data_IF_356899220680
#
_entry.id   IF_356899220680
#
_cell.length_a   1.000
_cell.length_b   1.000
_cell.length_c   1.000
_cell.angle_alpha   90.00
_cell.angle_beta   90.00
_cell.angle_gamma   90.00
#
_symmetry.space_group_name_H-M   'P 1'
#
loop_
_entity.id
_entity.type
_entity.pdbx_description
1 polymer ?
#
# COMPACT_ATOMS: atom_id res chain seq x y z
N UNK A 1 7.71 57.07 179.30
CA UNK A 1 9.04 57.62 180.12
C UNK A 1 9.29 58.49 180.34
N UNK A 2 9.51 59.75 181.51
CA UNK A 2 10.52 60.29 181.87
C UNK A 2 12.00 60.27 181.22
N UNK A 3 12.88 60.66 181.28
CA UNK A 3 12.94 62.35 181.79
C UNK A 3 13.79 62.79 181.31
N UNK A 4 14.44 63.96 181.01
CA UNK A 4 14.88 65.41 181.83
C UNK A 4 14.51 66.43 180.62
N UNK A 5 14.30 67.90 180.78
CA UNK A 5 14.76 68.64 182.00
C UNK A 5 16.10 68.58 182.77
N UNK A 6 16.86 69.86 181.96
CA UNK A 6 17.77 70.65 183.52
C UNK A 6 18.45 71.39 182.07
N UNK A 7 18.00 72.76 181.82
CA UNK A 7 18.98 73.67 181.70
C UNK A 7 17.83 75.02 181.38
N UNK A 8 16.82 75.24 181.64
CA UNK A 8 15.58 76.31 181.74
C UNK A 8 16.29 77.40 182.43
N UNK A 9 17.04 78.29 181.68
CA UNK A 9 16.87 80.22 181.24
C UNK A 9 18.13 80.56 181.38
N UNK A 10 19.17 80.04 180.89
CA UNK A 10 20.36 80.40 180.26
C UNK A 10 20.10 80.06 179.36
N UNK A 11 19.71 79.21 178.30
CA UNK A 11 19.59 78.84 177.11
C UNK A 11 18.47 79.83 176.33
N UNK A 12 17.25 80.70 177.60
CA UNK A 12 16.62 81.31 176.91
C UNK A 12 17.17 83.09 176.79
N UNK A 13 18.35 83.08 177.76
CA UNK A 13 18.39 84.16 177.85
C UNK A 13 19.62 84.65 176.98
N UNK A 14 20.42 83.43 176.48
CA UNK A 14 21.06 83.46 175.40
C UNK A 14 20.59 83.49 174.40
N UNK A 15 19.80 82.86 174.19
CA UNK A 15 18.56 82.81 172.78
C UNK A 15 18.11 84.20 172.57
N UNK A 16 17.56 84.75 173.28
CA UNK A 16 17.17 85.97 173.70
C UNK A 16 17.26 87.02 173.48
N UNK A 17 19.38 87.04 174.11
CA UNK A 17 20.31 88.12 173.39
C UNK A 17 20.97 87.95 172.01
N UNK A 18 21.08 86.71 171.59
CA UNK A 18 21.15 86.38 170.22
C UNK A 18 19.95 87.35 169.58
N UNK A 19 18.91 86.43 169.65
CA UNK A 19 18.00 87.02 168.82
C UNK A 19 17.74 89.02 168.44
N UNK A 20 17.96 89.59 169.85
CA UNK A 20 18.43 90.31 169.97
C UNK A 20 19.72 91.08 168.92
N UNK A 21 20.90 90.67 169.20
CA UNK A 21 21.95 90.34 168.15
C UNK A 21 21.68 90.77 166.74
N UNK A 22 20.38 89.54 166.29
CA UNK A 22 20.16 89.39 164.66
C UNK A 22 19.14 90.34 164.77
N UNK A 23 18.46 91.03 164.99
CA UNK A 23 17.54 91.84 164.95
C UNK A 23 18.06 93.20 164.59
N UNK A 24 18.97 93.31 165.67
CA UNK A 24 19.58 94.62 165.01
C UNK A 24 20.73 94.86 163.74
N UNK A 25 21.11 93.75 163.26
CA UNK A 25 21.96 94.11 162.16
C UNK A 25 21.16 93.59 160.89
N UNK A 26 19.85 92.92 161.25
CA UNK A 26 18.75 92.71 159.95
C UNK A 26 18.01 93.97 159.52
N UNK A 27 18.49 94.92 160.74
CA UNK A 27 18.18 96.34 160.24
C UNK A 27 18.80 97.39 159.80
N UNK A 28 20.25 97.09 159.45
CA UNK A 28 20.93 98.15 158.84
C UNK A 28 22.18 97.36 157.69
N UNK A 29 21.05 96.62 156.76
CA UNK A 29 21.52 96.48 155.12
C UNK A 29 20.33 96.55 154.63
N UNK A 30 20.11 97.62 153.77
CA UNK A 30 19.34 98.56 152.98
C UNK A 30 19.53 96.96 151.93
N UNK A 31 18.30 96.87 151.26
CA UNK A 31 17.50 96.22 149.89
C UNK A 31 18.04 96.13 148.98
N UNK A 32 18.55 94.68 148.54
CA UNK A 32 18.38 94.68 147.25
C UNK A 32 17.39 94.19 146.84
N UNK A 33 16.99 94.46 145.47
CA UNK A 33 15.69 93.77 144.64
C UNK A 33 15.54 92.59 144.58
N UNK A 34 16.90 91.82 145.12
CA UNK A 34 16.77 90.19 144.96
C UNK A 34 16.19 89.30 146.45
N UNK A 35 16.49 89.92 147.02
CA UNK A 35 15.87 89.52 148.28
C UNK A 35 13.92 89.29 148.40
N UNK A 36 13.93 90.90 148.29
CA UNK A 36 12.25 90.83 147.62
C UNK A 36 11.30 89.77 146.47
N UNK A 37 12.67 89.98 145.59
CA UNK A 37 12.36 88.95 144.34
C UNK A 37 12.74 87.58 144.49
N UNK A 38 13.56 86.96 145.93
CA UNK A 38 13.50 85.75 146.64
C UNK A 38 12.65 85.04 147.67
N UNK A 39 11.85 86.31 148.02
CA UNK A 39 10.68 86.17 148.79
C UNK A 39 9.70 86.05 148.04
N UNK A 40 9.39 86.43 147.36
CA UNK A 40 8.25 86.41 146.03
C UNK A 40 9.13 85.52 145.37
N UNK A 41 9.90 84.54 145.00
CA UNK A 41 10.00 83.23 144.43
C UNK A 41 9.83 82.36 144.89
N UNK A 42 10.17 82.64 146.43
CA UNK A 42 9.94 81.84 147.84
C UNK A 42 8.10 81.32 147.84
N UNK A 43 7.58 82.36 148.28
CA UNK A 43 5.90 82.77 147.94
C UNK A 43 5.47 81.89 146.89
N UNK A 44 5.51 82.17 146.15
CA UNK A 44 5.56 81.00 144.36
C UNK A 44 5.93 80.00 144.48
N UNK A 45 7.03 79.67 144.90
CA UNK A 45 7.53 78.64 144.89
C UNK A 45 6.87 77.18 146.24
N UNK A 46 6.45 78.63 147.38
CA UNK A 46 5.52 77.78 148.27
C UNK A 46 3.60 77.78 147.69
N UNK A 47 3.67 78.54 146.82
CA UNK A 47 1.93 78.24 146.23
C UNK A 47 2.27 77.37 145.35
N UNK A 48 3.26 76.97 144.14
CA UNK A 48 3.22 76.22 143.70
C UNK A 48 3.57 74.70 144.07
N UNK A 49 4.06 74.61 145.87
CA UNK A 49 4.67 73.49 146.64
C UNK A 49 3.17 73.10 147.26
N UNK A 50 2.56 74.17 147.55
CA UNK A 50 0.86 73.82 148.17
C UNK A 50 0.37 73.35 147.19
N UNK A 51 -0.25 73.41 146.16
CA UNK A 51 -0.26 73.09 145.10
C UNK A 51 -0.04 71.77 144.09
N UNK A 52 0.92 71.14 144.97
CA UNK A 52 1.64 69.54 144.82
C UNK A 52 1.09 69.33 145.96
N UNK A 53 -0.11 68.62 146.28
CA UNK A 53 -1.13 67.81 146.44
C UNK A 53 -1.03 66.56 145.94
N UNK A 54 -0.77 65.59 147.08
CA UNK A 54 -0.46 64.16 146.61
C UNK A 54 -1.83 63.59 145.37
N UNK A 55 -2.95 64.31 145.36
CA UNK A 55 -3.85 64.34 144.40
C UNK A 55 -3.81 64.92 143.66
N UNK A 56 -3.17 66.20 143.46
CA UNK A 56 -2.62 66.98 141.66
C UNK A 56 -1.56 66.15 141.45
N UNK A 57 -0.24 65.69 141.80
CA UNK A 57 0.36 64.85 141.37
C UNK A 57 0.01 63.66 140.72
N UNK A 58 -0.91 62.66 141.24
CA UNK A 58 -1.72 61.97 141.26
C UNK A 58 -2.70 62.17 139.47
N UNK A 59 -3.14 62.81 140.01
CA UNK A 59 -3.71 63.70 138.66
C UNK A 59 -3.05 64.24 137.60
N UNK A 60 -1.91 64.57 137.59
CA UNK A 60 -0.92 64.76 136.49
C UNK A 60 -0.48 63.67 135.61
N UNK A 61 -0.03 62.67 137.18
CA UNK A 61 0.67 61.53 136.49
C UNK A 61 -0.65 60.74 135.80
N UNK A 62 -1.68 60.73 135.95
CA UNK A 62 -2.84 60.09 135.40
C UNK A 62 -3.37 60.99 134.01
N UNK A 63 -3.20 62.14 133.84
CA UNK A 63 -3.20 63.23 132.94
C UNK A 63 -2.23 62.89 131.73
N UNK A 64 -1.14 62.47 132.27
CA UNK A 64 0.04 62.61 131.31
C UNK A 64 0.64 60.91 130.75
N UNK A 65 -0.31 59.40 131.87
CA UNK A 65 -0.89 58.07 131.19
C UNK A 65 -2.00 58.13 130.37
N UNK A 66 -2.76 59.37 130.54
CA UNK A 66 -3.93 59.10 129.38
C UNK A 66 -3.22 60.16 128.18
N UNK A 67 -2.68 60.97 128.34
CA UNK A 67 -1.58 61.87 127.63
C UNK A 67 -1.08 60.72 126.39
N UNK A 68 0.31 59.89 127.09
CA UNK A 68 1.04 59.22 126.84
C UNK A 68 0.21 57.81 125.64
N UNK A 69 -1.13 57.04 126.62
CA UNK A 69 -2.27 56.46 125.98
C UNK A 69 -2.69 56.74 124.61
N UNK A 70 -3.03 58.21 123.94
CA UNK A 70 -3.32 58.68 123.59
C UNK A 70 -2.55 59.07 122.37
N UNK A 71 -1.03 59.59 122.90
CA UNK A 71 -0.26 59.30 122.14
C UNK A 71 0.40 57.99 121.24
N UNK A 72 0.19 57.55 121.82
CA UNK A 72 0.61 55.91 121.01
C UNK A 72 -0.46 55.33 120.41
N UNK A 73 -1.44 55.60 121.16
CA UNK A 73 -3.11 55.05 120.28
C UNK A 73 -2.67 56.06 118.87
N UNK A 74 -2.72 57.38 118.95
CA UNK A 74 -2.46 57.85 117.44
C UNK A 74 -1.33 57.91 116.80
N UNK A 75 0.12 57.54 117.66
CA UNK A 75 1.10 57.14 116.72
C UNK A 75 0.51 55.44 116.19
N UNK A 76 0.06 54.63 117.12
CA UNK A 76 -0.21 53.58 116.17
C UNK A 76 -1.15 53.38 115.27
N UNK A 77 -2.43 53.97 115.01
CA UNK A 77 -3.14 54.92 114.17
C UNK A 77 -2.67 55.31 112.94
N UNK A 78 -1.44 55.97 112.83
CA UNK A 78 -0.76 56.64 111.78
C UNK A 78 -0.06 55.12 111.31
N UNK A 79 0.59 54.79 112.15
CA UNK A 79 1.51 53.41 111.40
C UNK A 79 0.67 53.05 110.96
N UNK A 80 -0.53 52.14 111.48
CA UNK A 80 -1.39 51.46 111.01
C UNK A 80 -1.76 51.81 109.51
N UNK A 81 -2.08 53.02 109.16
CA UNK A 81 -2.18 53.63 108.41
C UNK A 81 -1.64 53.94 107.10
N UNK A 82 -0.14 54.37 107.63
CA UNK A 82 0.57 54.17 106.75
C UNK A 82 1.50 52.69 106.43
N UNK A 83 1.40 51.89 107.24
CA UNK A 83 1.39 49.70 107.14
C UNK A 83 0.22 49.67 105.59
N UNK A 84 -1.18 49.84 106.11
CA UNK A 84 -2.04 50.00 104.73
C UNK A 84 -1.91 50.85 103.78
N UNK A 85 -1.37 51.76 103.51
CA UNK A 85 -1.00 52.73 102.40
C UNK A 85 0.36 51.88 102.11
N UNK A 86 1.03 51.44 102.67
CA UNK A 86 2.63 50.41 102.22
C UNK A 86 1.88 49.41 101.34
N UNK A 87 0.86 48.55 102.02
CA UNK A 87 0.45 47.53 101.59
C UNK A 87 -0.33 47.42 100.15
N UNK A 88 -1.38 48.14 100.24
CA UNK A 88 -1.75 49.37 98.68
C UNK A 88 -0.85 49.45 97.87
N UNK A 89 0.38 49.99 98.24
CA UNK A 89 1.12 50.45 96.96
C UNK A 89 2.07 49.08 96.50
N UNK A 90 2.21 47.96 97.85
CA UNK A 90 2.92 47.05 96.98
C UNK A 90 2.14 46.17 96.54
N UNK A 91 0.71 45.94 96.78
CA UNK A 91 -0.54 45.33 96.07
C UNK A 91 -0.24 46.25 94.24
N UNK A 92 -0.80 47.49 94.40
CA UNK A 92 -0.77 47.91 93.08
C UNK A 92 0.60 47.88 92.23
N UNK A 93 1.73 47.80 92.84
CA UNK A 93 3.23 47.31 92.16
C UNK A 93 3.03 46.37 91.55
N UNK A 94 2.25 45.18 92.28
CA UNK A 94 2.30 43.97 91.37
C UNK A 94 1.52 43.54 90.35
N UNK A 95 0.28 44.50 90.65
CA UNK A 95 -0.64 44.51 89.37
C UNK A 95 -0.04 45.20 88.29
N UNK A 96 0.65 46.20 88.78
CA UNK A 96 1.36 47.01 87.53
C UNK A 96 2.27 46.01 87.16
N UNK A 97 2.64 45.30 88.10
CA UNK A 97 4.30 44.64 87.09
C UNK A 97 3.02 43.53 86.12
N UNK A 98 1.74 42.94 86.62
CA UNK A 98 1.19 41.67 86.10
C UNK A 98 0.91 42.33 84.40
N UNK A 99 0.16 43.88 84.61
CA UNK A 99 -0.28 44.32 83.65
C UNK A 99 0.70 44.62 82.42
N UNK A 100 2.16 45.08 82.95
CA UNK A 100 3.24 45.17 82.11
C UNK A 100 3.56 44.19 81.16
N UNK A 101 3.46 42.88 81.89
CA UNK A 101 4.07 41.71 81.46
C UNK A 101 2.97 40.91 80.20
N UNK A 102 1.59 41.18 81.13
CA UNK A 102 0.65 41.19 80.09
C UNK A 102 0.63 41.45 78.75
N UNK A 103 0.84 43.25 78.83
CA UNK A 103 1.31 44.11 77.91
C UNK A 103 2.33 43.63 77.09
N UNK A 104 3.44 43.53 77.76
CA UNK A 104 4.55 42.99 76.91
C UNK A 104 4.07 41.82 75.67
N UNK A 105 3.73 40.55 76.71
CA UNK A 105 3.00 39.25 76.04
C UNK A 105 2.05 39.92 74.51
N UNK A 106 1.39 40.30 74.96
CA UNK A 106 0.37 41.33 73.50
C UNK A 106 1.31 42.09 72.48
N UNK A 107 2.22 42.46 73.07
CA UNK A 107 2.99 43.06 71.80
C UNK A 107 3.75 42.02 71.37
N UNK A 108 4.52 41.42 71.99
CA UNK A 108 5.11 40.03 71.02
C UNK A 108 4.27 39.20 70.37
N UNK A 109 2.69 39.24 70.49
CA UNK A 109 1.92 38.53 69.96
C UNK A 109 1.54 39.23 68.08
N UNK A 110 1.17 40.54 69.06
CA UNK A 110 0.67 41.54 67.43
C UNK A 110 2.28 42.10 66.54
N UNK A 111 3.03 41.48 67.12
CA UNK A 111 4.45 41.60 66.58
C UNK A 111 4.59 40.73 65.34
N UNK A 112 4.09 39.50 66.22
CA UNK A 112 4.39 38.49 65.64
C UNK A 112 3.37 38.11 64.40
N UNK A 113 1.76 38.26 65.07
CA UNK A 113 1.06 38.61 63.99
C UNK A 113 1.18 38.98 62.78
N UNK A 114 1.67 40.46 62.92
CA UNK A 114 2.26 40.95 62.30
C UNK A 114 3.47 40.83 60.88
N UNK A 115 4.30 39.99 61.44
CA UNK A 115 5.18 39.46 60.45
C UNK A 115 4.60 38.04 59.95
N UNK A 116 3.85 37.60 60.30
CA UNK A 116 3.24 36.41 59.92
C UNK A 116 2.68 36.68 58.71
N UNK A 117 1.34 37.40 58.86
CA UNK A 117 0.58 38.19 57.81
C UNK A 117 1.40 39.06 56.48
N UNK A 118 2.41 39.51 56.74
CA UNK A 118 3.21 39.99 55.80
C UNK A 118 4.17 38.99 55.10
N UNK A 119 4.89 37.95 55.89
CA UNK A 119 5.11 36.56 54.71
C UNK A 119 3.83 36.14 54.27
N UNK A 120 2.72 36.03 54.82
CA UNK A 120 1.25 35.01 53.97
C UNK A 120 1.47 36.40 53.12
N UNK A 121 1.43 37.28 53.03
CA UNK A 121 1.11 38.54 52.03
C UNK A 121 2.01 37.91 50.63
N UNK A 122 3.32 38.08 51.00
CA UNK A 122 4.36 38.02 50.03
C UNK A 122 4.43 36.09 48.93
N UNK A 123 3.73 35.72 50.31
CA UNK A 123 3.42 33.77 49.74
C UNK A 123 2.40 33.71 48.47
N UNK A 124 1.10 35.05 49.12
CA UNK A 124 0.26 35.34 48.21
C UNK A 124 0.52 35.89 46.38
N UNK A 125 1.39 36.76 46.85
CA UNK A 125 1.84 37.18 46.02
C UNK A 125 3.07 36.90 44.80
N UNK A 126 3.56 35.76 45.63
CA UNK A 126 4.33 35.29 44.17
C UNK A 126 3.76 33.87 44.11
N UNK A 127 2.58 33.33 44.59
CA UNK A 127 2.34 32.63 44.10
C UNK A 127 1.07 32.72 42.80
N UNK A 128 0.34 34.42 42.94
CA UNK A 128 -0.29 34.75 41.97
C UNK A 128 0.28 34.95 41.00
N UNK A 129 1.34 35.30 41.21
CA UNK A 129 2.28 35.67 40.15
C UNK A 129 3.16 34.24 39.43
N UNK A 130 3.07 33.49 40.10
CA UNK A 130 3.35 31.81 39.44
C UNK A 130 2.81 31.39 38.77
N UNK A 131 1.62 31.70 39.21
CA UNK A 131 -0.25 30.95 38.82
C UNK A 131 -0.41 31.81 36.97
N UNK A 132 0.17 33.12 37.24
CA UNK A 132 -0.38 33.75 36.04
C UNK A 132 0.94 33.87 35.25
N UNK A 133 2.37 33.66 35.56
CA UNK A 133 2.44 33.29 34.76
C UNK A 133 2.94 31.82 33.77
N UNK A 134 2.56 30.84 34.44
CA UNK A 134 1.66 29.37 33.96
C UNK A 134 0.87 29.28 33.32
N UNK A 135 -0.24 30.51 33.27
CA UNK A 135 -1.11 30.61 31.96
C UNK A 135 -0.45 31.33 31.01
N UNK A 136 -0.28 31.85 30.88
CA UNK A 136 0.49 32.91 30.02
C UNK A 136 1.16 31.91 29.73
N UNK A 137 2.29 30.98 29.73
CA UNK A 137 2.99 30.10 28.93
C UNK A 137 2.25 29.12 28.45
N UNK A 138 1.32 28.63 29.10
CA UNK A 138 0.25 27.38 28.59
C UNK A 138 -0.36 28.15 27.65
N UNK A 139 -1.14 29.20 27.89
CA UNK A 139 -2.09 29.89 26.66
C UNK A 139 -1.38 30.27 25.53
N UNK A 140 -0.16 30.65 25.54
CA UNK A 140 1.26 30.68 24.51
C UNK A 140 1.10 29.36 23.65
N UNK A 141 1.62 28.20 24.47
CA UNK A 141 2.02 26.99 23.70
C UNK A 141 0.76 26.22 23.27
N UNK A 142 -0.61 26.11 23.82
CA UNK A 142 -1.87 25.98 23.34
C UNK A 142 -2.09 26.90 21.85
N UNK A 143 -1.64 28.02 21.69
CA UNK A 143 -2.28 28.75 20.65
C UNK A 143 -1.22 28.70 19.57
N UNK A 144 0.36 28.13 20.06
CA UNK A 144 1.19 28.07 18.85
C UNK A 144 0.94 26.61 18.48
N UNK A 145 0.40 25.42 19.15
CA UNK A 145 0.23 24.12 19.20
C UNK A 145 -1.10 24.44 18.01
N UNK A 146 -2.07 24.87 18.25
CA UNK A 146 -3.43 25.32 17.74
C UNK A 146 -2.66 25.67 15.81
N UNK A 147 -2.12 26.97 15.94
CA UNK A 147 -1.76 27.17 14.73
C UNK A 147 -0.56 26.28 13.87
N UNK A 148 0.20 25.52 14.57
CA UNK A 148 1.20 24.29 13.69
C UNK A 148 0.04 23.56 13.40
N UNK A 149 -1.19 22.63 14.36
CA UNK A 149 -1.90 21.92 13.93
C UNK A 149 -2.71 21.86 12.43
N UNK A 150 -3.06 23.55 12.70
CA UNK A 150 -3.54 24.21 11.82
C UNK A 150 -3.00 24.47 10.22
N UNK A 151 -2.27 24.89 10.06
CA UNK A 151 -0.80 24.43 8.70
C UNK A 151 -0.48 23.41 8.61
N UNK A 152 -0.37 21.84 9.54
CA UNK A 152 -0.18 20.54 9.62
C UNK A 152 -1.80 20.41 8.44
N UNK A 153 -2.64 20.35 8.74
CA UNK A 153 -4.23 20.23 8.34
C UNK A 153 -4.57 20.45 7.24
N UNK A 154 -3.68 21.73 7.03
CA UNK A 154 -3.88 22.57 5.63
C UNK A 154 -3.14 22.02 4.21
N UNK A 155 -1.70 22.27 4.75
CA UNK A 155 -1.05 21.08 3.91
C UNK A 155 -1.24 19.57 3.64
N UNK A 156 -1.77 19.32 4.57
CA UNK A 156 -2.24 18.02 4.17
C UNK A 156 -3.51 17.77 2.97
N UNK A 157 -4.47 18.81 3.61
CA UNK A 157 -5.50 18.52 2.63
C UNK A 157 -5.11 18.87 1.09
N UNK A 158 -4.18 19.89 0.98
CA UNK A 158 -3.74 20.80 -0.09
C UNK A 158 -3.08 19.58 -0.87
N UNK A 159 -2.01 18.77 -0.36
CA UNK A 159 -1.42 17.21 -0.74
C UNK A 159 -2.18 16.78 -0.88
N UNK A 160 -3.15 15.86 -0.11
CA UNK A 160 -4.51 15.09 -0.47
C UNK A 160 -5.13 15.86 -2.13
N UNK A 161 -5.53 16.91 -1.98
CA UNK A 161 -6.30 17.41 -3.18
C UNK A 161 -5.46 16.98 -4.09
N UNK A 162 -3.74 17.50 -4.61
CA UNK A 162 -2.88 17.65 -5.10
C UNK A 162 -2.96 16.03 -6.22
N UNK A 163 -2.70 14.96 -5.18
CA UNK A 163 -2.62 13.61 -5.00
C UNK A 163 -4.08 13.74 -5.74
N UNK A 164 -4.74 13.34 -5.43
CA UNK A 164 -6.47 13.09 -6.30
C UNK A 164 -6.64 13.74 -7.68
N UNK A 165 -5.98 14.77 -7.72
CA UNK A 165 -6.11 15.66 -9.13
C UNK A 165 -5.06 14.43 -10.39
N UNK A 166 -3.90 14.88 -9.45
CA UNK A 166 -2.75 13.82 -10.57
C UNK A 166 -3.35 12.02 -10.52
N UNK A 167 -3.92 11.57 -9.67
CA UNK A 167 -4.30 10.43 -10.18
C UNK A 167 -5.66 10.20 -10.63
N UNK A 168 -6.45 11.39 -10.97
CA UNK A 168 -7.86 11.12 -11.79
C UNK A 168 -7.15 11.90 -13.39
N UNK A 169 -5.99 12.39 -13.70
CA UNK A 169 -5.06 12.88 -14.89
C UNK A 169 -4.70 11.80 -15.41
N UNK A 170 -4.13 11.06 -14.54
CA UNK A 170 -3.77 9.44 -14.75
C UNK A 170 -4.53 8.74 -15.11
N UNK A 171 -5.52 8.60 -14.64
CA UNK A 171 -6.82 7.32 -15.21
C UNK A 171 -7.28 8.10 -16.32
N UNK A 172 -7.59 9.48 -16.64
CA UNK A 172 -8.15 10.04 -17.68
C UNK A 172 -7.34 9.30 -18.71
N UNK A 173 -5.69 9.84 -18.48
CA UNK A 173 -4.62 9.77 -19.60
C UNK A 173 -4.71 8.12 -20.21
N UNK A 174 -4.60 7.43 -19.27
CA UNK A 174 -4.47 5.52 -19.21
C UNK A 174 -6.22 5.55 -20.10
N UNK A 175 -6.99 5.62 -19.71
CA UNK A 175 -8.05 5.32 -20.02
C UNK A 175 -8.39 5.96 -21.78
N UNK A 176 -7.73 7.23 -21.80
CA UNK A 176 -7.45 7.66 -23.20
C UNK A 176 -6.83 7.10 -24.58
N UNK A 177 -5.57 6.88 -23.48
CA UNK A 177 -4.73 5.65 -24.07
C UNK A 177 -4.89 4.57 -24.37
N UNK A 178 -5.80 3.84 -23.73
CA UNK A 178 -6.78 2.16 -23.98
C UNK A 178 -7.51 2.58 -25.15
N UNK A 179 -8.28 3.31 -24.71
CA UNK A 179 -9.26 3.63 -26.32
C UNK A 179 -8.76 4.17 -27.27
N UNK A 180 -7.95 5.00 -27.51
CA UNK A 180 -7.41 5.07 -28.79
C UNK A 180 -6.33 4.11 -29.10
N UNK A 181 -5.66 3.36 -28.27
CA UNK A 181 -4.93 1.87 -28.68
C UNK A 181 -6.23 0.91 -29.30
N UNK A 182 -7.20 0.47 -28.83
CA UNK A 182 -8.39 -0.38 -29.05
C UNK A 182 -8.40 -0.12 -30.29
N UNK A 183 -9.31 1.41 -30.59
CA UNK A 183 -9.62 2.00 -31.63
C UNK A 183 -8.63 1.93 -33.45
N UNK A 184 -7.39 1.88 -32.87
CA UNK A 184 -6.60 2.33 -33.85
C UNK A 184 -6.44 0.27 -34.23
N UNK A 185 -6.52 -0.51 -33.26
CA UNK A 185 -6.15 -2.11 -33.63
C UNK A 185 -6.83 -2.42 -34.08
N UNK A 186 -8.32 -1.84 -34.16
CA UNK A 186 -9.70 -2.54 -34.44
C UNK A 186 -9.82 -2.11 -35.81
N UNK A 187 -9.11 -0.86 -36.52
CA UNK A 187 -9.26 -0.08 -37.54
C UNK A 187 -8.32 -0.98 -38.59
N UNK A 188 -6.69 -0.77 -37.82
CA UNK A 188 -5.86 -1.94 -38.56
C UNK A 188 -6.01 -3.45 -39.09
N UNK A 189 -6.86 -4.10 -37.67
CA UNK A 189 -7.28 -5.28 -37.94
C UNK A 189 -8.36 -5.63 -39.27
N UNK A 190 -9.25 -4.53 -38.92
CA UNK A 190 -10.26 -4.69 -40.10
C UNK A 190 -9.72 -4.18 -41.58
N UNK A 191 -9.06 -3.14 -41.59
CA UNK A 191 -8.32 -2.63 -42.80
C UNK A 191 -7.39 -3.86 -43.66
N UNK A 192 -6.92 -4.51 -42.04
CA UNK A 192 -6.32 -5.83 -43.04
C UNK A 192 -6.82 -7.25 -43.55
N UNK A 193 -8.07 -7.38 -42.88
CA UNK A 193 -8.95 -8.38 -42.66
C UNK A 193 -9.79 -8.11 -44.59
N UNK A 194 -9.84 -6.62 -44.78
CA UNK A 194 -10.74 -5.86 -46.05
C UNK A 194 -9.66 -6.28 -47.16
N UNK A 195 -8.81 -6.30 -46.82
CA UNK A 195 -7.11 -6.49 -47.96
C UNK A 195 -7.14 -7.53 -48.22
N UNK A 196 -6.80 -8.69 -47.31
CA UNK A 196 -6.94 -9.80 -47.54
C UNK A 196 -8.28 -10.52 -48.30
N UNK A 197 -9.80 -10.23 -47.38
CA UNK A 197 -10.86 -10.19 -48.35
C UNK A 197 -10.72 -10.05 -50.45
N UNK A 198 -10.80 -8.83 -50.41
CA UNK A 198 -10.00 -8.13 -51.43
C UNK A 198 -9.19 -9.08 -52.52
N UNK A 199 -7.93 -9.01 -51.97
CA UNK A 199 -6.95 -10.10 -52.59
C UNK A 199 -7.94 -11.46 -52.86
N UNK A 200 -8.69 -11.98 -51.97
CA UNK A 200 -8.73 -13.49 -52.15
C UNK A 200 -9.94 -13.63 -53.05
N UNK A 201 -11.02 -12.42 -52.84
CA UNK A 201 -11.98 -12.18 -53.98
C UNK A 201 -11.19 -12.17 -55.51
N UNK A 202 -9.95 -11.32 -55.91
CA UNK A 202 -9.57 -11.25 -57.45
C UNK A 202 -9.35 -12.04 -57.42
N UNK A 203 -7.98 -12.94 -56.80
CA UNK A 203 -7.35 -14.19 -56.93
C UNK A 203 -8.33 -15.59 -57.90
N UNK A 204 -10.01 -15.57 -57.13
CA UNK A 204 -10.61 -16.12 -57.32
C UNK A 204 -11.38 -15.81 -58.71
N UNK A 205 -11.65 -14.35 -58.72
CA UNK A 205 -12.31 -13.49 -60.04
C UNK A 205 -10.88 -14.47 -61.46
N UNK A 206 -9.65 -14.04 -61.29
CA UNK A 206 -8.39 -14.11 -61.87
C UNK A 206 -8.33 -15.59 -62.55
N UNK A 207 -8.61 -16.72 -61.25
CA UNK A 207 -8.92 -18.06 -61.44
C UNK A 207 -9.50 -18.83 -61.87
N UNK A 208 -10.68 -18.07 -61.65
CA UNK A 208 -12.17 -18.44 -62.82
C UNK A 208 -12.25 -18.15 -63.76
N UNK A 209 -11.90 -16.87 -64.63
CA UNK A 209 -11.82 -16.44 -65.35
C UNK A 209 -10.81 -17.17 -66.82
N UNK A 210 -9.41 -17.91 -65.92
CA UNK A 210 -8.54 -18.34 -66.81
C UNK A 210 -9.36 -19.97 -66.72
N UNK A 211 -9.98 -20.28 -65.78
CA UNK A 211 -10.34 -21.77 -66.20
C UNK A 211 -11.44 -21.49 -66.69
N UNK A 212 -12.49 -20.90 -67.23
CA UNK A 212 -13.99 -20.23 -68.14
C UNK A 212 -12.85 -20.47 -69.57
N UNK A 213 -12.02 -19.66 -69.41
CA UNK A 213 -10.70 -19.85 -70.70
C UNK A 213 -10.55 -21.11 -71.00
N UNK A 214 -9.77 -21.95 -70.72
CA UNK A 214 -9.00 -23.20 -70.44
C UNK A 214 -10.49 -24.11 -70.77
N UNK A 215 -11.31 -23.56 -70.35
CA UNK A 215 -12.87 -24.97 -70.28
C UNK A 215 -13.37 -24.82 -71.48
N UNK A 216 -13.62 -23.39 -72.32
CA UNK A 216 -14.07 -22.88 -73.32
C UNK A 216 -12.58 -23.45 -74.61
N UNK A 217 -11.78 -23.11 -74.73
CA UNK A 217 -10.70 -23.68 -75.40
C UNK A 217 -11.02 -25.42 -75.63
N UNK A 218 -10.65 -26.22 -74.67
CA UNK A 218 -10.83 -27.54 -74.16
C UNK A 218 -12.49 -27.73 -74.92
N UNK A 219 -13.50 -27.54 -75.09
CA UNK A 219 -14.61 -27.73 -75.32
C UNK A 219 -14.68 -27.17 -76.95
N UNK A 220 -14.42 -26.31 -77.28
CA UNK A 220 -14.04 -26.44 -78.26
C UNK A 220 -13.37 -27.02 -79.22
N UNK A 221 -12.03 -27.15 -79.02
CA UNK A 221 -11.40 -28.88 -79.64
C UNK A 221 -12.20 -30.04 -79.44
N UNK A 222 -12.90 -30.62 -78.22
CA UNK A 222 -13.38 -31.88 -78.72
C UNK A 222 -14.46 -31.42 -79.59
N UNK A 223 -15.42 -30.19 -79.52
CA UNK A 223 -16.50 -30.63 -80.70
C UNK A 223 -15.81 -30.73 -82.40
N UNK A 224 -14.89 -29.82 -82.70
CA UNK A 224 -14.48 -29.67 -83.60
C UNK A 224 -13.47 -30.97 -84.08
N UNK A 225 -12.84 -31.96 -83.02
CA UNK A 225 -12.22 -33.29 -83.02
C UNK A 225 -13.23 -34.44 -83.09
N UNK A 226 -14.48 -34.48 -82.51
CA UNK A 226 -15.51 -34.90 -82.60
C UNK A 226 -16.43 -35.93 -84.09
N UNK A 227 -16.44 -34.75 -85.00
CA UNK A 227 -16.86 -36.15 -86.43
C UNK A 227 -15.25 -36.42 -87.14
N UNK A 228 -14.73 -36.37 -87.30
CA UNK A 228 -13.23 -36.81 -87.35
C UNK A 228 -13.08 -38.53 -86.45
N UNK A 229 -13.02 -38.25 -85.30
CA UNK A 229 -13.36 -39.07 -84.17
C UNK A 229 -14.22 -40.15 -84.44
N UNK A 230 -15.10 -39.96 -85.05
CA UNK A 230 -16.56 -40.58 -85.67
C UNK A 230 -16.52 -41.21 -86.81
N UNK A 231 -15.98 -40.16 -87.86
CA UNK A 231 -15.16 -40.57 -88.74
C UNK A 231 -14.20 -42.06 -88.94
N UNK A 232 -12.87 -42.17 -88.14
CA UNK A 232 -12.38 -43.14 -87.93
C UNK A 232 -12.79 -44.15 -87.15
N UNK A 233 -13.71 -43.92 -85.93
CA UNK A 233 -14.41 -45.17 -85.57
C UNK A 233 -15.55 -45.69 -86.43
N UNK A 234 -16.09 -45.06 -87.76
CA UNK A 234 -16.53 -45.97 -88.66
C UNK A 234 -15.43 -46.75 -89.62
N UNK A 235 -14.50 -45.79 -89.80
CA UNK A 235 -13.58 -46.54 -90.45
C UNK A 235 -12.72 -47.91 -89.78
N UNK A 236 -12.62 -47.90 -88.33
CA UNK A 236 -11.98 -49.27 -88.30
C UNK A 236 -13.09 -49.80 -88.17
N UNK A 237 -14.50 -49.66 -87.58
CA UNK A 237 -15.13 -50.68 -87.78
C UNK A 237 -15.72 -51.41 -89.07
N UNK A 238 -15.46 -50.62 -90.37
CA UNK A 238 -15.66 -50.85 -91.08
C UNK A 238 -14.63 -52.07 -91.89
N UNK A 239 -13.36 -51.51 -91.17
CA UNK A 239 -12.07 -51.95 -92.07
C UNK A 239 -11.91 -53.82 -92.39
N UNK A 240 -12.22 -54.50 -90.92
CA UNK A 240 -12.53 -55.51 -91.45
C UNK A 240 -13.36 -56.30 -92.72
N UNK A 241 -14.47 -55.68 -92.93
CA UNK A 241 -15.62 -55.82 -93.82
C UNK A 241 -14.67 -55.71 -95.08
N UNK A 242 -13.88 -54.24 -95.31
CA UNK A 242 -13.17 -53.91 -96.74
C UNK A 242 -11.97 -55.23 -96.74
N UNK A 243 -11.43 -55.31 -95.96
CA UNK A 243 -10.33 -56.39 -95.67
C UNK A 243 -10.54 -57.64 -96.55
N UNK A 244 -12.05 -58.22 -95.96
CA UNK A 244 -12.35 -59.42 -96.57
C UNK A 244 -12.65 -59.53 -97.50
N UNK A 245 -13.66 -58.88 -98.04
CA UNK A 245 -13.77 -58.23 -99.54
C UNK A 245 -12.74 -57.57 -100.34
N UNK A 246 -11.96 -57.28 -100.19
CA UNK A 246 -10.73 -56.85 -100.85
C UNK A 246 -9.69 -58.35 -100.95
N UNK A 247 -9.75 -59.08 -99.89
CA UNK A 247 -8.89 -60.51 -99.97
C UNK A 247 -10.12 -61.50 -100.61
N UNK A 248 -11.31 -61.60 -101.06
CA UNK A 248 -12.43 -61.96 -101.54
C UNK A 248 -12.00 -61.94 -102.53
N UNK A 249 -12.05 -60.93 -103.44
CA UNK A 249 -12.15 -60.25 -104.51
C UNK A 249 -10.65 -60.20 -105.63
N UNK A 250 -9.65 -60.57 -104.85
CA UNK A 250 -8.35 -60.97 -105.23
C UNK A 250 -7.96 -61.89 -105.20
N UNK A 251 -8.70 -63.27 -104.49
CA UNK A 251 -8.82 -64.25 -104.61
C UNK A 251 -9.69 -64.79 -105.63
N UNK A 252 -10.82 -64.31 -106.15
CA UNK A 252 -11.57 -64.51 -107.04
C UNK A 252 -11.10 -64.26 -108.44
N UNK A 253 -10.16 -62.98 -108.84
CA UNK A 253 -9.43 -62.19 -109.77
C UNK A 253 -8.15 -63.31 -109.88
N UNK A 254 -7.53 -63.56 -109.40
CA UNK A 254 -6.71 -64.60 -109.01
C UNK A 254 -7.19 -65.90 -110.16
N UNK A 255 -7.96 -66.49 -109.20
CA UNK A 255 -8.34 -67.63 -110.17
C UNK A 255 -9.19 -67.72 -111.34
N UNK A 256 -9.63 -66.57 -111.23
CA UNK A 256 -10.72 -66.63 -112.85
C UNK A 256 -9.06 -66.30 -114.09
N UNK A 257 -8.24 -65.65 -113.30
CA UNK A 257 -6.91 -65.36 -114.44
C UNK A 257 -5.99 -66.89 -114.47
N UNK A 258 -6.06 -66.99 -113.32
CA UNK A 258 -5.11 -68.88 -113.57
C UNK A 258 -5.98 -69.34 -114.44
N UNK A 259 -7.12 -69.85 -113.99
CA UNK A 259 -8.25 -70.04 -115.14
C UNK A 259 -8.44 -70.32 -116.53
N UNK A 260 -8.23 -69.01 -116.56
CA UNK A 260 -7.87 -68.29 -118.05
C UNK A 260 -6.85 -69.10 -118.56
N UNK A 261 -5.84 -68.41 -117.80
CA UNK A 261 -4.45 -68.96 -118.22
C UNK A 261 -4.22 -70.59 -118.66
N UNK A 262 -4.55 -71.26 -117.78
CA UNK A 262 -4.65 -72.66 -117.49
C UNK A 262 -5.60 -73.17 -118.69
N UNK A 263 -6.87 -72.69 -119.07
CA UNK A 263 -7.83 -73.03 -120.16
C UNK A 263 -6.92 -72.71 -121.23
N UNK A 264 -6.13 -71.58 -121.66
CA UNK A 264 -5.36 -71.00 -122.88
C UNK A 264 -4.61 -72.23 -123.19
N UNK A 265 -3.73 -72.50 -122.57
CA UNK A 265 -3.22 -73.55 -122.34
C UNK A 265 -3.05 -74.54 -122.55
N UNK A 266 -4.28 -75.63 -122.28
CA UNK A 266 -4.81 -76.70 -122.18
C UNK A 266 -5.51 -76.21 -123.58
N UNK A 267 -6.29 -75.76 -123.83
CA UNK A 267 -6.89 -75.21 -125.47
C UNK A 267 -5.49 -75.31 -126.58
N UNK A 268 -4.35 -74.67 -126.39
CA UNK A 268 -3.05 -74.83 -127.23
C UNK A 268 -2.12 -76.13 -127.01
N UNK A 269 -2.52 -76.35 -126.28
CA UNK A 269 -1.40 -77.99 -125.95
C UNK A 269 -2.96 -79.09 -126.82
N UNK A 270 -3.98 -78.87 -126.55
CA UNK A 270 -4.73 -80.13 -127.18
C UNK A 270 -4.87 -79.70 -128.77
N UNK A 271 -4.74 -78.03 -129.51
CA UNK A 271 -4.51 -78.04 -130.83
C UNK A 271 -3.00 -78.17 -131.28
N UNK A 272 -2.50 -78.36 -130.71
CA UNK A 272 -0.68 -78.68 -130.96
C UNK A 272 -0.90 -80.13 -130.73
N UNK A 273 -1.52 -80.96 -129.93
CA UNK A 273 -1.54 -82.37 -130.65
C UNK A 273 -2.41 -82.56 -131.43
N UNK A 274 -3.25 -81.96 -131.93
CA UNK A 274 -4.40 -82.10 -132.64
C UNK A 274 -4.04 -82.30 -133.94
N UNK A 275 -3.33 -81.00 -134.21
CA UNK A 275 -2.00 -81.20 -135.32
C UNK A 275 -0.90 -81.79 -135.59
N UNK A 276 -0.78 -82.32 -134.17
CA UNK A 276 0.61 -83.14 -134.50
C UNK A 276 0.27 -84.64 -135.19
N UNK A 277 -1.17 -85.00 -134.23
CA UNK A 277 -1.46 -86.52 -134.63
C UNK A 277 -2.10 -86.09 -136.35
N UNK A 278 -3.04 -85.29 -136.61
CA UNK A 278 -3.28 -84.91 -138.11
C UNK A 278 -2.10 -85.01 -139.26
N UNK A 279 -0.82 -84.54 -138.58
CA UNK A 279 0.58 -84.66 -139.19
C UNK A 279 0.72 -86.40 -139.21
N UNK A 280 0.71 -86.75 -138.44
CA UNK A 280 1.30 -88.25 -138.64
C UNK A 280 0.19 -89.23 -139.20
N UNK A 281 -1.54 -88.62 -138.92
CA UNK A 281 -2.07 -89.25 -139.96
C UNK A 281 -2.45 -88.91 -141.26
N UNK A 282 -1.67 -87.75 -141.72
CA UNK A 282 -1.27 -87.59 -143.28
C UNK A 282 0.30 -88.39 -143.48
N UNK A 283 1.30 -88.38 -142.48
CA UNK A 283 2.65 -89.20 -142.81
C UNK A 283 1.71 -90.75 -143.10
N UNK A 284 0.67 -91.39 -142.16
CA UNK A 284 0.76 -92.69 -142.20
C UNK A 284 -0.25 -92.83 -143.51
N UNK A 285 -1.03 -92.03 -144.06
CA UNK A 285 -1.70 -92.22 -145.23
C UNK A 285 -0.91 -92.06 -146.57
N UNK A 286 -0.18 -91.54 -146.50
CA UNK A 286 1.60 -91.14 -147.45
C UNK A 286 1.91 -92.03 -147.85
N UNK A 287 2.86 -93.37 -146.48
CA UNK A 287 3.04 -94.24 -146.35
C UNK A 287 1.95 -95.27 -147.10
N UNK A 288 0.88 -95.54 -146.74
CA UNK A 288 -0.12 -96.34 -147.07
C UNK A 288 -0.14 -96.70 -148.42
N UNK A 289 -0.53 -95.27 -148.93
CA UNK A 289 -0.48 -94.67 -150.54
C UNK A 289 1.01 -95.33 -151.03
N UNK A 290 1.92 -95.01 -150.61
CA UNK A 290 3.17 -95.79 -151.08
C UNK A 290 3.21 -96.89 -151.04
N UNK A 291 2.91 -97.57 -150.19
CA UNK A 291 2.85 -99.12 -150.02
C UNK A 291 1.94 -99.42 -151.18
N UNK A 292 0.94 -99.24 -151.09
CA UNK A 292 0.26 -99.42 -152.41
C UNK A 292 0.61 -99.45 -153.20
N UNK A 293 1.20 -98.30 -153.98
CA UNK A 293 2.07 -97.85 -155.22
C UNK A 293 2.95 -98.99 -155.33
N UNK A 294 3.52 -99.73 -154.43
CA UNK A 294 4.81 -100.70 -154.51
C UNK A 294 4.29 -101.90 -154.19
N UNK A 295 3.22 -102.03 -153.66
CA UNK A 295 2.04 -103.55 -154.24
C UNK A 295 1.68 -103.70 -156.07
N UNK A 296 1.06 -102.57 -156.20
CA UNK A 296 1.05 -102.67 -157.75
C UNK A 296 1.97 -102.45 -158.68
N UNK A 297 3.16 -101.95 -158.39
CA UNK A 297 4.59 -102.51 -158.77
C UNK A 297 4.59 -103.52 -158.73
N UNK A 298 4.60 -104.36 -157.58
CA UNK A 298 5.05 -105.45 -156.95
C UNK A 298 4.56 -106.70 -158.35
N UNK A 299 2.89 -106.29 -158.51
CA UNK A 299 1.89 -107.49 -158.86
C UNK A 299 2.60 -106.40 -160.53
N UNK A 300 2.72 -105.59 -160.76
CA UNK A 300 3.43 -105.41 -162.40
C UNK A 300 4.50 -106.29 -162.51
N UNK A 301 5.45 -106.11 -162.14
CA UNK A 301 6.63 -107.06 -161.91
C UNK A 301 6.55 -108.29 -161.98
N UNK A 302 5.60 -108.93 -160.90
CA UNK A 302 5.47 -110.32 -160.85
C UNK A 302 4.56 -110.50 -162.28
N UNK A 303 3.89 -109.72 -162.46
CA UNK A 303 3.43 -110.40 -164.19
C UNK A 303 4.20 -110.31 -165.17
N UNK A 304 5.10 -109.17 -164.92
CA UNK A 304 6.18 -109.26 -165.85
C UNK A 304 7.15 -110.87 -166.01
N UNK A 305 7.63 -110.63 -165.05
CA UNK A 305 7.82 -112.03 -164.35
C UNK A 305 7.54 -113.59 -164.72
N UNK A 306 6.16 -113.16 -164.75
CA UNK A 306 5.49 -114.44 -165.49
C UNK A 306 5.46 -114.71 -167.13
N UNK A 307 4.90 -113.35 -167.47
CA UNK A 307 5.40 -113.06 -169.17
C UNK A 307 6.55 -113.29 -169.45
N UNK A 308 7.75 -112.95 -169.36
CA UNK A 308 8.96 -113.30 -169.08
C UNK A 308 9.61 -114.46 -169.28
N UNK A 309 8.88 -115.56 -168.07
CA UNK A 309 9.48 -116.71 -167.77
C UNK A 309 8.15 -117.61 -168.87
N UNK A 310 7.15 -117.28 -169.43
CA UNK A 310 6.41 -117.84 -170.29
C UNK A 310 7.43 -117.35 -171.44
N UNK A 311 7.68 -116.30 -172.23
CA UNK A 311 8.58 -115.96 -173.12
C UNK A 311 9.28 -116.98 -173.09
N UNK A 312 10.85 -116.95 -171.88
CA UNK A 312 11.76 -117.66 -171.73
C UNK A 312 11.61 -119.65 -172.34
N UNK A 313 10.45 -119.95 -171.58
CA UNK A 313 9.78 -121.26 -171.52
C UNK A 313 9.29 -121.35 -173.24
N UNK A 314 8.89 -120.84 -173.58
CA UNK A 314 8.65 -120.15 -175.25
C UNK A 314 9.21 -120.44 -176.52
N UNK A 315 10.34 -119.69 -175.75
CA UNK A 315 11.83 -119.65 -176.48
C UNK A 315 12.77 -120.80 -176.45
N UNK A 316 12.70 -121.01 -175.51
CA UNK A 316 13.59 -122.33 -174.81
C UNK A 316 13.20 -123.85 -175.98
N UNK A 317 11.47 -123.90 -176.03
CA UNK A 317 10.59 -124.58 -176.90
C UNK A 317 11.02 -124.86 -178.34
N UNK A 318 10.98 -123.44 -178.65
CA UNK A 318 11.73 -123.14 -180.24
C UNK A 318 13.07 -123.31 -180.70
N UNK A 319 13.91 -123.10 -179.98
CA UNK A 319 15.27 -123.60 -180.30
C UNK A 319 15.41 -125.18 -180.39
N UNK A 320 14.60 -125.89 -179.47
CA UNK A 320 15.16 -127.43 -180.35
C UNK A 320 14.31 -128.09 -180.68
N UNK A 321 13.59 -128.02 -181.91
CA UNK A 321 13.05 -128.28 -182.97
C UNK A 321 12.88 -127.94 -184.28
N UNK A 322 14.31 -128.01 -184.83
CA UNK A 322 14.62 -126.91 -185.88
C UNK A 322 15.59 -127.78 -186.74
N UNK A 323 16.05 -129.14 -186.14
CA UNK A 323 17.03 -129.53 -187.28
C UNK A 323 16.33 -130.97 -187.19
N UNK A 324 15.52 -131.40 -188.23
CA UNK A 324 15.45 -132.45 -188.64
C UNK A 324 14.25 -132.13 -189.90
N UNK A 325 14.16 -132.01 -191.15
CA UNK A 325 13.16 -132.49 -191.82
C UNK A 325 11.78 -131.71 -191.56
#
# INVERSE_FOLDING_TARGET
MSIAVKDSKQQLMQAFQQIIADRKKLESKIATKQEEAEKAKNKETLEAASTYTVDNIVKGLADLQLEFGSIVNELSEKLARQNSKLDELNKAREIASQNLQELQQIRIVADALDILTQEHREKLKTLEEDIRSKRETLEKEIAQKRKEWQKEQAEYEEALQAYNESLAKQRSLETDEYQYKLETTRKLNTNAYEARKRNSEREIQETTQQKEKDWAEREKILQERQPLFTEYQQKVAAFPNEMEEAIKKAREEAIKETSQKAKVEADLFEKDWESTKQSYEAKIQSLEQTIQKQVEQIEGISAQLQTALKQAQDLAMRAFDGSAK
#
